data_IF_294543734039
#
_entry.id   IF_294543734039
#
_cell.length_a   1.000
_cell.length_b   1.000
_cell.length_c   1.000
_cell.angle_alpha   90.00
_cell.angle_beta   90.00
_cell.angle_gamma   90.00
#
_symmetry.space_group_name_H-M   'P 1'
#
loop_
_entity.id
_entity.type
_entity.pdbx_description
1 polymer ?
#
# COMPACT_ATOMS: atom_id res chain seq x y z
N UNK A 1 -6.82 -13.52 22.22
CA UNK A 1 -6.42 -12.26 21.38
C UNK A 1 -4.63 -12.81 20.74
N UNK A 2 -4.18 -13.23 21.79
CA UNK A 2 -2.98 -13.87 21.10
C UNK A 2 -2.85 -15.17 19.65
N UNK A 3 -4.03 -15.77 20.10
CA UNK A 3 -4.08 -16.95 19.08
C UNK A 3 -4.49 -16.57 18.39
N UNK A 4 -5.18 -15.18 17.66
CA UNK A 4 -5.66 -14.64 16.50
C UNK A 4 -4.52 -13.66 16.23
N UNK A 5 -3.82 -13.09 16.98
CA UNK A 5 -2.52 -12.32 16.33
C UNK A 5 -1.62 -13.43 15.71
N UNK A 6 -1.42 -14.33 16.19
CA UNK A 6 -0.53 -15.87 15.80
C UNK A 6 -0.97 -16.24 14.43
N UNK A 7 -2.49 -16.45 14.15
CA UNK A 7 -3.13 -16.41 13.15
C UNK A 7 -2.77 -15.70 12.02
N UNK A 8 -2.92 -14.09 12.59
CA UNK A 8 -2.83 -13.06 11.41
C UNK A 8 -1.36 -13.16 10.53
N UNK A 9 -0.38 -13.56 11.68
CA UNK A 9 1.44 -13.67 11.45
C UNK A 9 1.07 -14.55 10.59
N UNK A 10 0.61 -15.98 10.62
CA UNK A 10 0.88 -17.06 9.75
C UNK A 10 0.06 -16.69 8.20
N UNK A 11 -0.53 -15.99 8.44
CA UNK A 11 -1.79 -15.40 7.60
C UNK A 11 -0.33 -14.90 6.46
N UNK A 12 -0.13 -14.17 6.99
CA UNK A 12 0.53 -12.73 6.37
C UNK A 12 2.19 -13.12 5.93
N UNK A 13 2.58 -13.90 6.41
CA UNK A 13 3.58 -14.71 5.91
C UNK A 13 3.30 -15.98 4.28
N UNK A 14 1.79 -16.46 4.68
CA UNK A 14 1.45 -17.08 3.61
C UNK A 14 1.69 -16.19 2.47
N UNK A 15 0.57 -15.32 2.53
CA UNK A 15 0.34 -13.89 1.46
C UNK A 15 1.73 -13.48 1.03
N UNK A 16 2.69 -12.71 1.72
CA UNK A 16 3.54 -12.43 1.22
C UNK A 16 4.66 -13.74 0.58
N UNK A 17 4.88 -14.37 0.82
CA UNK A 17 5.58 -15.87 -0.26
C UNK A 17 4.38 -16.46 -1.15
N UNK A 18 3.23 -16.00 -1.77
CA UNK A 18 2.46 -16.21 -2.41
C UNK A 18 2.85 -15.15 -3.39
N UNK A 19 2.73 -13.60 -3.15
CA UNK A 19 3.02 -12.54 -3.62
C UNK A 19 4.95 -12.53 -4.12
N UNK A 20 5.52 -13.14 -3.16
CA UNK A 20 6.94 -13.48 -4.09
C UNK A 20 7.07 -14.47 -5.13
N UNK A 21 6.04 -15.53 -4.94
CA UNK A 21 6.65 -16.93 -6.13
C UNK A 21 5.59 -16.06 -7.58
N UNK A 22 4.27 -15.54 -7.48
CA UNK A 22 3.58 -14.73 -8.81
C UNK A 22 4.41 -14.06 -9.25
N UNK A 23 5.13 -12.80 -8.45
CA UNK A 23 5.90 -11.96 -9.28
C UNK A 23 7.26 -12.61 -9.86
N UNK A 24 7.65 -14.15 -9.30
CA UNK A 24 8.96 -14.55 -9.77
C UNK A 24 8.41 -15.83 -10.84
N UNK A 25 7.13 -15.73 -11.23
CA UNK A 25 6.77 -17.44 -11.74
C UNK A 25 7.46 -17.80 -13.02
N UNK A 26 7.73 -16.67 -13.81
CA UNK A 26 8.61 -17.13 -15.02
C UNK A 26 9.94 -17.83 -14.89
N UNK A 27 10.69 -17.02 -13.79
CA UNK A 27 12.14 -18.00 -13.03
C UNK A 27 11.59 -19.48 -12.60
N UNK A 28 10.15 -19.08 -12.13
CA UNK A 28 10.21 -20.28 -11.13
C UNK A 28 9.89 -21.97 -12.06
N UNK A 29 9.26 -21.18 -12.71
CA UNK A 29 8.78 -22.75 -14.32
C UNK A 29 9.75 -22.61 -14.69
N UNK A 30 11.04 -21.80 -15.36
CA UNK A 30 12.38 -21.86 -15.83
C UNK A 30 12.84 -23.30 -15.34
N UNK A 31 13.22 -22.95 -13.74
CA UNK A 31 13.73 -23.72 -12.76
C UNK A 31 12.95 -25.28 -12.16
N UNK A 32 12.00 -25.42 -12.77
CA UNK A 32 11.22 -26.36 -12.59
C UNK A 32 10.87 -26.87 -10.80
N UNK A 33 11.13 -25.47 -10.23
CA UNK A 33 10.90 -25.11 -8.26
C UNK A 33 9.37 -25.46 -7.96
N UNK A 34 8.70 -25.59 -8.73
CA UNK A 34 6.98 -25.72 -8.66
C UNK A 34 6.65 -26.56 -7.18
N UNK A 35 7.27 -28.09 -7.68
CA UNK A 35 6.94 -28.77 -5.93
C UNK A 35 7.05 -28.29 -5.16
N UNK A 36 8.60 -27.72 -5.10
CA UNK A 36 9.61 -27.75 -4.17
C UNK A 36 9.05 -26.30 -3.00
N UNK A 37 8.49 -25.01 -4.02
CA UNK A 37 7.95 -23.86 -3.29
C UNK A 37 6.84 -23.99 -3.43
N UNK A 38 5.69 -25.06 -3.88
CA UNK A 38 4.58 -25.53 -3.47
C UNK A 38 4.43 -25.95 -1.58
N UNK A 39 5.27 -27.12 -1.60
CA UNK A 39 5.32 -27.55 -0.78
C UNK A 39 5.33 -26.56 0.82
N UNK A 40 6.52 -25.45 0.28
CA UNK A 40 6.81 -24.72 1.29
C UNK A 40 5.13 -23.78 1.64
N UNK A 41 4.51 -23.22 0.81
CA UNK A 41 2.93 -22.78 0.81
C UNK A 41 2.74 -23.75 1.38
N UNK A 42 2.02 -25.00 1.40
CA UNK A 42 1.50 -26.11 2.45
C UNK A 42 1.71 -26.12 3.57
N UNK A 43 3.40 -25.92 4.03
CA UNK A 43 3.65 -26.00 5.34
C UNK A 43 3.68 -24.73 5.82
N UNK A 44 3.19 -23.34 5.07
CA UNK A 44 3.00 -22.60 6.06
C UNK A 44 1.35 -22.53 6.25
N UNK A 45 0.50 -23.28 5.17
CA UNK A 45 -1.00 -23.09 5.55
C UNK A 45 -1.60 -24.14 6.22
N UNK A 46 -0.06 -25.54 6.80
CA UNK A 46 -0.97 -26.41 8.39
C UNK A 46 -0.85 -25.58 9.00
N UNK A 47 0.25 -24.47 9.38
CA UNK A 47 0.49 -24.12 10.48
C UNK A 47 -0.67 -23.06 10.92
N UNK A 48 -1.28 -22.39 9.80
CA UNK A 48 -2.33 -21.61 9.87
C UNK A 48 -3.50 -22.56 10.55
N UNK A 49 -4.08 -23.61 9.51
CA UNK A 49 -4.89 -24.33 10.08
C UNK A 49 -4.80 -24.53 11.52
N UNK A 50 -3.87 -25.05 11.80
CA UNK A 50 -4.06 -25.67 13.10
C UNK A 50 -4.44 -24.37 14.48
N UNK A 51 -3.78 -23.16 13.70
CA UNK A 51 -4.61 -22.02 14.83
C UNK A 51 -6.03 -22.24 14.58
N UNK A 52 -6.51 -22.01 13.33
CA UNK A 52 -7.71 -21.67 13.33
C UNK A 52 -9.02 -23.14 13.41
N UNK A 53 -7.86 -23.84 13.58
CA UNK A 53 -9.06 -24.83 14.44
C UNK A 53 -9.23 -24.84 16.05
N UNK A 54 -8.33 -24.19 16.70
CA UNK A 54 -8.40 -24.05 17.98
C UNK A 54 -9.08 -22.80 17.95
N UNK A 55 -9.30 -21.65 17.24
CA UNK A 55 -9.90 -20.37 16.96
C UNK A 55 -11.84 -21.16 17.02
N UNK A 56 -11.74 -22.03 16.17
CA UNK A 56 -13.49 -22.23 15.54
C UNK A 56 -13.78 -23.20 16.32
N UNK A 57 -12.86 -24.18 17.28
CA UNK A 57 -13.27 -24.83 18.50
C UNK A 57 -14.16 -23.62 19.81
N UNK A 58 -13.05 -22.85 19.68
CA UNK A 58 -13.60 -22.06 21.12
C UNK A 58 -15.09 -21.18 20.32
N UNK A 59 -14.98 -20.50 19.69
CA UNK A 59 -16.06 -19.72 18.98
C UNK A 59 -17.30 -20.79 18.71
N UNK A 60 -17.12 -22.64 18.56
CA UNK A 60 -18.22 -23.04 18.61
C UNK A 60 -18.50 -23.21 20.45
N UNK A 61 -18.08 -23.35 20.78
CA UNK A 61 -17.97 -23.40 22.73
C UNK A 61 -18.96 -22.14 23.19
N UNK A 62 -18.38 -20.85 22.81
CA UNK A 62 -19.21 -19.82 23.22
C UNK A 62 -20.51 -19.94 22.23
N UNK A 63 -20.65 -20.03 21.13
CA UNK A 63 -21.93 -19.56 20.70
C UNK A 63 -23.25 -20.79 21.12
N UNK A 64 -22.26 -22.02 21.94
CA UNK A 64 -23.02 -23.00 22.58
C UNK A 64 -23.31 -22.57 23.67
N UNK A 65 -22.52 -21.94 25.03
CA UNK A 65 -22.72 -21.41 25.78
C UNK A 65 -23.62 -20.45 26.40
N UNK A 66 -23.84 -19.48 24.76
CA UNK A 66 -24.53 -18.10 24.51
C UNK A 66 -25.88 -18.89 24.47
N UNK A 67 -26.20 -20.15 23.74
CA UNK A 67 -27.70 -20.57 23.37
C UNK A 67 -28.29 -21.41 24.91
N UNK A 68 -27.23 -21.40 25.49
CA UNK A 68 -27.88 -22.14 26.85
C UNK A 68 -27.74 -21.56 27.72
N UNK A 69 -27.48 -20.34 27.84
CA UNK A 69 -27.22 -18.68 29.24
C UNK A 69 -28.57 -18.85 29.59
N UNK A 70 -29.65 -18.26 28.66
CA UNK A 70 -30.91 -17.97 28.62
C UNK A 70 -31.88 -19.18 29.91
N UNK A 71 -31.62 -20.03 29.36
CA UNK A 71 -32.39 -21.02 29.95
C UNK A 71 -32.16 -21.63 31.41
N UNK A 72 -30.71 -21.44 31.33
CA UNK A 72 -29.93 -21.60 32.70
C UNK A 72 -30.09 -20.36 33.59
N UNK A 73 -29.93 -19.16 33.38
CA UNK A 73 -30.24 -18.27 33.83
C UNK A 73 -32.08 -18.05 34.48
N UNK A 74 -32.94 -18.31 33.51
CA UNK A 74 -33.99 -18.71 34.00
C UNK A 74 -34.65 -19.84 34.95
N UNK A 75 -33.81 -20.71 34.91
CA UNK A 75 -33.92 -21.81 35.97
C UNK A 75 -33.41 -21.59 37.19
N UNK A 76 -32.44 -21.04 37.38
CA UNK A 76 -31.76 -20.21 38.33
C UNK A 76 -32.35 -19.46 38.79
N UNK A 77 -33.33 -18.47 38.62
CA UNK A 77 -34.51 -17.08 38.94
C UNK A 77 -35.21 -18.01 39.80
N UNK A 78 -36.08 -18.98 38.56
CA UNK A 78 -37.83 -19.54 38.94
C UNK A 78 -36.73 -20.33 40.47
N UNK A 79 -36.01 -20.89 40.53
CA UNK A 79 -35.49 -22.16 41.56
C UNK A 79 -35.43 -20.90 42.69
N UNK A 80 -34.43 -19.99 42.59
CA UNK A 80 -34.12 -19.03 43.52
C UNK A 80 -35.57 -18.48 43.99
N UNK A 81 -36.48 -17.85 43.74
CA UNK A 81 -37.52 -17.69 43.80
C UNK A 81 -38.48 -18.48 44.64
N UNK A 82 -38.92 -19.45 44.01
CA UNK A 82 -39.77 -20.43 44.88
C UNK A 82 -38.81 -20.72 46.29
N UNK A 83 -37.54 -21.11 45.98
CA UNK A 83 -36.60 -21.56 47.58
C UNK A 83 -37.11 -19.76 48.56
N UNK A 84 -37.35 -18.86 48.38
CA UNK A 84 -37.65 -17.57 49.53
C UNK A 84 -39.07 -17.91 49.47
N UNK A 85 -39.84 -18.77 49.25
CA UNK A 85 -41.20 -18.89 49.47
C UNK A 85 -42.00 -18.45 48.42
N UNK A 86 -42.11 -17.42 47.78
CA UNK A 86 -42.96 -17.30 46.69
C UNK A 86 -43.65 -18.33 46.11
N UNK A 87 -45.08 -18.13 45.31
CA UNK A 87 -45.46 -18.73 44.46
C UNK A 87 -45.25 -17.75 42.95
N UNK A 88 -45.09 -19.17 42.17
CA UNK A 88 -44.96 -18.98 41.17
C UNK A 88 -46.42 -19.00 40.11
N UNK A 89 -46.70 -18.16 39.37
CA UNK A 89 -47.99 -17.63 38.45
C UNK A 89 -47.33 -17.97 37.34
N UNK A 90 -48.22 -18.08 36.54
CA UNK A 90 -48.06 -18.13 34.54
C UNK A 90 -47.50 -16.71 34.18
N UNK A 91 -47.98 -15.91 34.85
CA UNK A 91 -47.98 -14.38 34.34
C UNK A 91 -46.44 -14.03 34.77
N UNK A 92 -45.98 -14.00 35.44
CA UNK A 92 -44.25 -13.85 36.59
C UNK A 92 -43.43 -14.62 35.67
N UNK A 93 -44.05 -15.75 35.53
CA UNK A 93 -42.64 -16.92 34.30
C UNK A 93 -42.64 -16.12 33.06
N UNK A 94 -44.15 -15.97 32.20
CA UNK A 94 -43.94 -15.50 31.03
C UNK A 94 -43.53 -13.96 30.69
N UNK A 95 -43.74 -13.44 31.91
CA UNK A 95 -42.79 -11.76 31.91
C UNK A 95 -41.49 -12.18 32.19
N UNK A 96 -40.82 -12.74 32.82
CA UNK A 96 -39.26 -12.73 33.27
C UNK A 96 -38.94 -13.33 32.31
N UNK A 97 -39.09 -14.52 31.64
CA UNK A 97 -38.84 -15.14 30.45
C UNK A 97 -38.93 -14.11 29.38
N UNK A 98 -39.32 -13.39 28.33
CA UNK A 98 -39.35 -12.09 28.06
C UNK A 98 -38.46 -11.14 28.09
N UNK A 99 -38.34 -10.98 29.33
CA UNK A 99 -37.36 -9.52 30.25
C UNK A 99 -36.17 -10.34 29.56
N UNK A 100 -35.97 -11.62 30.08
CA UNK A 100 -34.19 -12.20 30.05
C UNK A 100 -34.26 -12.35 28.32
N UNK A 101 -34.84 -12.94 27.42
CA UNK A 101 -34.78 -12.63 26.15
C UNK A 101 -34.48 -11.50 25.62
N UNK A 102 -34.80 -9.70 26.29
CA UNK A 102 -34.45 -8.81 25.63
C UNK A 102 -33.03 -8.52 25.93
N UNK A 103 -32.66 -8.86 26.97
CA UNK A 103 -30.90 -8.47 27.40
C UNK A 103 -30.23 -9.54 27.24
N UNK A 104 -30.89 -10.83 26.10
CA UNK A 104 -29.48 -11.56 25.86
C UNK A 104 -28.88 -10.80 24.91
N UNK A 105 -29.49 -9.98 23.88
CA UNK A 105 -29.00 -9.52 22.50
C UNK A 105 -27.98 -8.26 22.68
N UNK A 106 -28.31 -7.53 23.31
CA UNK A 106 -27.52 -6.53 23.80
C UNK A 106 -26.30 -6.88 24.39
N UNK A 107 -25.91 -8.02 25.88
CA UNK A 107 -25.13 -8.78 26.09
C UNK A 107 -24.11 -9.24 25.36
N UNK A 108 -24.80 -9.80 24.10
CA UNK A 108 -24.04 -10.41 23.50
C UNK A 108 -23.23 -9.52 22.46
N UNK A 109 -24.00 -8.40 22.18
CA UNK A 109 -23.55 -7.65 21.16
C UNK A 109 -22.10 -6.66 21.51
N UNK A 110 -21.82 -6.33 23.24
CA UNK A 110 -21.72 -6.06 23.92
C UNK A 110 -19.76 -6.03 23.61
N UNK A 111 -19.35 -7.60 23.57
CA UNK A 111 -18.19 -7.76 23.07
C UNK A 111 -17.61 -7.16 22.13
N UNK A 112 -18.26 -7.06 20.95
CA UNK A 112 -18.25 -6.75 19.36
C UNK A 112 -18.27 -5.60 19.28
N UNK A 113 -18.63 -4.65 20.47
CA UNK A 113 -18.81 -3.25 20.48
C UNK A 113 -17.26 -3.17 20.62
N UNK A 114 -16.83 -3.43 22.15
CA UNK A 114 -15.16 -3.23 22.72
C UNK A 114 -14.45 -3.46 21.58
N UNK A 115 -14.55 -4.80 21.00
CA UNK A 115 -13.52 -4.95 19.97
C UNK A 115 -13.39 -4.51 19.13
N UNK A 116 -14.51 -3.84 18.63
CA UNK A 116 -14.67 -2.61 17.33
C UNK A 116 -13.85 -1.40 17.86
N UNK A 117 -14.26 -1.05 19.04
CA UNK A 117 -13.51 0.34 19.31
C UNK A 117 -11.82 0.01 19.17
N UNK A 118 -11.53 -1.20 20.29
CA UNK A 118 -10.48 -1.26 20.40
C UNK A 118 -9.52 -0.92 18.69
N UNK A 119 -10.42 -1.97 18.24
CA UNK A 119 -9.84 -2.34 16.45
C UNK A 119 -9.64 -1.21 15.60
N UNK A 120 -10.60 -0.10 16.07
CA UNK A 120 -11.09 1.34 15.55
C UNK A 120 -9.92 2.00 15.69
N UNK A 121 -9.68 1.97 17.01
CA UNK A 121 -8.56 2.53 17.43
C UNK A 121 -6.72 2.62 16.79
N UNK A 122 -6.46 1.36 16.64
CA UNK A 122 -5.15 0.78 16.66
C UNK A 122 -5.14 1.13 14.65
N UNK A 123 -6.67 1.39 14.14
CA UNK A 123 -6.48 1.76 12.70
C UNK A 123 -6.44 3.67 12.70
N UNK A 124 -6.96 4.18 13.27
CA UNK A 124 -6.91 5.65 13.64
C UNK A 124 -5.28 5.79 13.66
N UNK A 125 -4.73 5.34 14.78
CA UNK A 125 -3.47 5.66 14.97
C UNK A 125 -2.35 5.43 13.43
N UNK A 126 -2.66 4.57 13.13
CA UNK A 126 -1.66 4.13 11.63
C UNK A 126 -2.55 5.08 10.80
N UNK A 127 -3.56 5.30 10.38
CA UNK A 127 -3.82 6.47 9.74
C UNK A 127 -3.04 8.19 10.28
N UNK A 128 -3.35 7.92 11.55
CA UNK A 128 -2.65 9.30 12.12
C UNK A 128 -1.23 9.23 11.48
N UNK A 129 -0.69 8.11 11.86
CA UNK A 129 1.06 8.04 11.65
C UNK A 129 1.47 8.09 10.26
N UNK A 130 0.43 7.67 9.41
CA UNK A 130 0.46 8.36 7.96
C UNK A 130 0.42 9.59 7.28
N UNK A 131 -0.34 10.37 7.95
CA UNK A 131 -0.50 12.02 7.82
C UNK A 131 0.08 12.67 8.59
N UNK A 132 0.70 12.52 9.54
CA UNK A 132 1.78 13.26 9.99
C UNK A 132 3.14 12.86 9.54
N UNK A 133 3.37 11.97 8.60
CA UNK A 133 4.53 11.84 7.77
C UNK A 133 4.47 13.35 7.14
N UNK A 134 6.45 14.04 7.21
CA UNK A 134 6.48 14.63 6.13
C UNK A 134 6.25 14.72 4.97
N UNK A 135 5.46 15.86 4.22
CA UNK A 135 5.29 16.52 2.84
C UNK A 135 6.35 16.71 2.12
N UNK A 136 6.59 16.62 0.77
CA UNK A 136 7.84 17.21 0.14
C UNK A 136 7.19 18.40 -0.16
N UNK A 137 8.07 19.42 -0.04
CA UNK A 137 7.77 21.10 -0.46
C UNK A 137 8.25 21.13 -1.31
N UNK A 138 8.17 21.63 -2.38
CA UNK A 138 8.92 21.88 -3.62
C UNK A 138 9.79 23.77 -3.20
N UNK A 139 8.82 24.04 -2.91
CA UNK A 139 9.47 25.55 -2.60
C UNK A 139 10.46 25.61 -1.64
N UNK A 140 10.94 24.51 -1.02
CA UNK A 140 11.82 24.51 0.05
C UNK A 140 12.86 23.93 -0.87
N UNK A 141 12.77 22.77 -1.66
CA UNK A 141 13.42 22.25 -2.30
C UNK A 141 14.03 23.13 -3.18
N UNK A 142 13.83 23.66 -4.21
CA UNK A 142 14.28 24.55 -4.59
C UNK A 142 14.20 25.69 -4.61
N UNK A 143 15.32 26.53 -4.93
CA UNK A 143 15.49 28.00 -5.16
C UNK A 143 14.51 28.54 -5.45
N UNK A 144 14.00 29.96 -5.03
CA UNK A 144 12.74 30.40 -5.31
C UNK A 144 13.43 31.40 -6.57
N UNK A 145 14.74 32.07 -6.45
CA UNK A 145 15.58 32.59 -7.55
C UNK A 145 15.75 31.52 -8.32
N UNK A 146 15.15 32.05 -9.97
CA UNK A 146 15.53 32.10 -11.03
C UNK A 146 17.22 31.88 -11.28
N UNK A 147 17.81 31.06 -12.06
CA UNK A 147 18.82 30.48 -11.97
C UNK A 147 19.56 32.05 -12.74
N UNK A 148 21.02 32.21 -11.71
CA UNK A 148 21.81 33.45 -12.13
C UNK A 148 21.43 34.13 -13.60
N UNK A 149 21.89 33.64 -14.39
CA UNK A 149 21.91 33.66 -16.22
C UNK A 149 20.18 33.50 -16.51
N UNK A 150 19.99 34.66 -17.61
CA UNK A 150 18.26 34.49 -18.35
C UNK A 150 18.80 33.23 -19.51
N UNK A 151 19.72 32.86 -19.76
CA UNK A 151 20.10 31.51 -20.49
C UNK A 151 19.74 30.20 -19.55
N UNK A 152 20.42 30.01 -18.00
CA UNK A 152 20.63 28.67 -17.61
C UNK A 152 19.06 28.49 -17.24
N UNK A 153 18.59 26.88 -17.55
CA UNK A 153 17.54 26.17 -17.00
C UNK A 153 17.69 25.29 -16.05
N UNK A 154 18.72 24.85 -15.65
CA UNK A 154 18.99 24.24 -14.08
C UNK A 154 20.57 24.60 -13.87
N UNK A 155 20.28 24.55 -12.64
CA UNK A 155 21.53 25.22 -12.02
C UNK A 155 21.52 24.32 -10.45
N UNK A 156 22.91 24.20 -10.47
CA UNK A 156 22.85 23.51 -9.03
C UNK A 156 24.65 23.99 -8.34
N UNK A 157 24.53 24.50 -7.30
CA UNK A 157 25.67 25.25 -6.41
C UNK A 157 26.26 24.25 -5.30
N UNK A 158 26.84 23.58 -5.45
CA UNK A 158 27.43 22.85 -3.60
C UNK A 158 26.54 22.48 -3.27
N UNK A 159 25.72 21.29 -3.91
CA UNK A 159 24.76 20.47 -3.75
C UNK A 159 24.77 19.51 -2.92
N UNK A 160 24.37 18.90 -1.73
CA UNK A 160 24.78 17.81 -1.34
C UNK A 160 22.87 16.89 -1.26
N UNK A 161 23.04 15.55 -1.91
CA UNK A 161 21.34 14.88 -1.53
C UNK A 161 21.80 13.99 -0.72
N UNK A 162 20.54 13.44 0.03
CA UNK A 162 20.43 11.93 0.29
C UNK A 162 19.50 11.63 0.22
N UNK A 163 19.64 10.19 0.34
CA UNK A 163 17.89 9.09 -0.09
C UNK A 163 17.37 9.54 1.73
N UNK A 164 17.83 9.30 2.50
CA UNK A 164 17.42 9.21 4.03
C UNK A 164 18.15 10.42 4.57
N UNK A 165 17.45 11.33 4.90
CA UNK A 165 17.58 12.84 5.81
C UNK A 165 18.81 12.43 7.02
N UNK A 166 18.18 10.78 7.75
CA UNK A 166 19.11 10.91 9.23
C UNK A 166 20.94 10.65 9.18
N UNK A 167 20.86 10.50 8.19
CA UNK A 167 22.29 9.92 7.94
C UNK A 167 22.84 9.12 7.94
N UNK A 168 22.03 7.60 6.81
CA UNK A 168 22.37 6.52 7.00
C UNK A 168 22.83 6.21 5.35
N UNK A 169 22.20 7.11 4.23
CA UNK A 169 22.78 6.63 3.21
C UNK A 169 23.64 7.08 2.18
N UNK A 170 24.23 6.76 1.47
CA UNK A 170 25.73 7.50 0.40
C UNK A 170 24.87 8.61 0.01
N UNK A 171 25.84 9.99 0.06
CA UNK A 171 25.38 10.85 0.02
C UNK A 171 26.07 11.50 -1.46
N UNK A 172 24.83 12.07 -2.70
CA UNK A 172 25.54 12.38 -3.80
C UNK A 172 25.80 14.31 -3.44
N UNK A 173 27.30 14.68 -4.07
CA UNK A 173 27.45 15.59 -4.03
C UNK A 173 27.80 16.04 -5.32
N UNK A 174 26.92 17.52 -5.73
CA UNK A 174 27.51 18.18 -6.96
C UNK A 174 28.11 19.43 -6.46
N UNK A 175 29.41 19.58 -7.30
CA UNK A 175 29.64 20.66 -6.98
C UNK A 175 29.49 22.03 -7.70
N UNK A 176 29.19 21.86 -8.83
CA UNK A 176 28.15 23.00 -10.34
C UNK A 176 28.25 21.92 -10.57
N UNK A 177 27.13 22.35 -11.67
CA UNK A 177 26.18 22.02 -12.71
C UNK A 177 25.39 23.39 -13.23
N UNK A 178 25.72 23.63 -14.19
CA UNK A 178 24.83 24.51 -15.08
C UNK A 178 24.26 24.10 -16.53
N UNK A 179 23.26 24.45 -17.07
CA UNK A 179 22.71 23.81 -18.51
C UNK A 179 21.77 25.01 -18.88
N UNK A 180 22.61 25.10 -20.24
CA UNK A 180 21.60 26.27 -20.68
C UNK A 180 20.58 25.99 -21.55
N UNK A 181 18.92 26.64 -21.98
CA UNK A 181 18.67 26.64 -22.85
C UNK A 181 18.74 26.32 -24.48
N UNK A 182 18.48 24.91 -24.97
CA UNK A 182 19.02 24.24 -25.82
C UNK A 182 19.88 23.35 -26.07
N UNK A 183 20.36 23.25 -24.70
CA UNK A 183 21.91 22.02 -24.98
C UNK A 183 21.10 20.64 -25.10
N UNK A 184 21.76 20.06 -25.73
CA UNK A 184 22.15 18.71 -25.40
C UNK A 184 23.05 17.65 -24.74
N UNK A 185 23.07 17.51 -23.56
CA UNK A 185 23.82 17.17 -22.70
C UNK A 185 24.09 15.17 -22.38
N UNK A 186 25.29 15.10 -22.39
CA UNK A 186 25.19 13.43 -21.96
C UNK A 186 26.02 13.22 -20.72
N UNK A 187 24.90 12.07 -20.04
CA UNK A 187 26.20 12.12 -18.45
C UNK A 187 26.60 10.74 -19.00
N UNK A 188 28.08 10.19 -18.34
CA UNK A 188 28.59 9.46 -18.67
C UNK A 188 29.50 8.94 -17.03
N UNK A 189 29.30 7.65 -16.71
CA UNK A 189 30.20 6.89 -15.51
C UNK A 189 29.95 5.67 -15.35
N UNK A 190 31.07 4.93 -14.52
CA UNK A 190 30.85 3.35 -14.06
C UNK A 190 29.37 3.02 -13.77
N UNK A 191 28.75 2.34 -13.79
CA UNK A 191 27.67 1.32 -13.22
C UNK A 191 27.77 1.61 -11.07
N UNK A 192 26.59 2.17 -11.28
CA UNK A 192 26.50 2.70 -9.60
C UNK A 192 27.38 4.41 -9.26
N UNK A 193 27.75 4.88 -9.86
CA UNK A 193 28.56 6.35 -9.75
C UNK A 193 27.46 6.79 -9.91
N UNK A 194 26.06 7.28 -9.67
CA UNK A 194 25.23 7.94 -8.87
C UNK A 194 24.62 8.73 -10.12
N UNK A 195 24.81 8.66 -11.35
CA UNK A 195 24.01 9.03 -12.38
C UNK A 195 22.32 8.85 -12.35
N UNK A 196 21.71 7.55 -11.85
CA UNK A 196 20.46 7.64 -11.46
C UNK A 196 19.76 8.80 -10.36
N UNK A 197 20.53 8.89 -9.32
CA UNK A 197 20.58 9.69 -8.63
C UNK A 197 21.06 11.42 -8.68
N UNK A 198 21.65 11.24 -9.82
CA UNK A 198 21.40 12.96 -10.04
C UNK A 198 20.31 13.49 -10.65
N UNK A 199 19.59 12.15 -11.62
CA UNK A 199 18.43 13.17 -12.44
C UNK A 199 17.39 12.76 -10.95
N UNK A 200 17.69 11.65 -10.26
CA UNK A 200 16.40 12.22 -8.73
C UNK A 200 16.72 12.68 -7.88
N UNK A 201 17.80 13.54 -7.71
CA UNK A 201 18.43 14.80 -7.58
C UNK A 201 17.35 16.31 -8.06
N UNK A 202 17.59 16.22 -9.54
CA UNK A 202 16.68 17.03 -10.03
C UNK A 202 15.66 17.19 -10.19
N UNK A 203 14.66 15.80 -9.92
CA UNK A 203 13.25 15.37 -10.32
C UNK A 203 13.28 15.92 -8.40
N UNK A 204 13.83 16.27 -7.41
CA UNK A 204 13.53 16.18 -6.01
C UNK A 204 12.88 14.95 -5.52
N UNK A 205 13.22 13.97 -6.06
CA UNK A 205 13.06 12.30 -4.97
C UNK A 205 14.08 12.40 -4.17
N UNK A 206 15.17 12.86 -3.84
CA UNK A 206 16.44 13.18 -2.99
C UNK A 206 16.35 14.12 -1.55
N UNK A 207 16.51 14.24 -0.67
CA UNK A 207 16.75 15.71 0.23
C UNK A 207 17.89 15.89 0.20
N UNK A 208 17.47 17.37 -0.13
CA UNK A 208 18.59 17.70 -0.25
C UNK A 208 19.14 18.56 1.40
N UNK A 209 20.36 18.62 1.32
CA UNK A 209 20.60 18.51 2.51
C UNK A 209 21.58 20.06 2.75
N UNK A 210 21.77 20.74 1.67
CA UNK A 210 22.72 21.52 1.50
C UNK A 210 22.76 22.58 0.03
N UNK A 211 23.06 23.28 -0.46
CA UNK A 211 23.73 24.08 -1.29
C UNK A 211 22.13 24.61 -2.03
N UNK A 212 22.06 24.74 -3.39
CA UNK A 212 21.22 25.28 -4.58
C UNK A 212 21.20 24.39 -5.43
N UNK A 213 19.77 25.16 -5.47
CA UNK A 213 19.33 24.27 -6.84
C UNK A 213 18.38 25.16 -7.21
N UNK A 214 18.51 25.52 -8.62
CA UNK A 214 17.25 26.62 -9.49
C UNK A 214 17.08 25.25 -10.47
N UNK A 215 15.21 25.80 -10.79
CA UNK A 215 14.99 25.06 -12.43
C UNK A 215 14.36 26.09 -13.07
N UNK A 216 14.39 26.29 -14.28
CA UNK A 216 13.72 27.84 -14.29
C UNK A 216 12.62 27.02 -14.87
N UNK A 217 11.28 27.58 -14.57
CA UNK A 217 9.68 27.44 -14.97
C UNK A 217 8.95 26.04 -14.14
N UNK A 218 9.42 25.73 -13.06
CA UNK A 218 8.96 24.48 -12.38
C UNK A 218 7.45 24.38 -12.71
N UNK A 219 6.65 25.42 -12.49
CA UNK A 219 5.49 25.64 -12.34
C UNK A 219 5.00 24.61 -14.25
N UNK A 220 5.60 24.77 -15.35
CA UNK A 220 5.35 23.92 -16.12
C UNK A 220 5.91 22.32 -15.95
N UNK A 221 6.70 22.18 -14.98
CA UNK A 221 7.02 20.81 -14.77
C UNK A 221 8.01 20.59 -16.20
N UNK A 222 9.02 18.98 -16.12
CA UNK A 222 9.54 18.44 -17.04
C UNK A 222 9.61 16.90 -17.03
N UNK A 223 9.72 16.46 -18.46
CA UNK A 223 9.25 15.28 -18.85
C UNK A 223 10.66 14.66 -18.23
N UNK A 224 10.47 12.77 -17.43
CA UNK A 224 11.31 12.57 -17.23
C UNK A 224 10.84 10.30 -17.32
N UNK A 225 12.27 10.30 -17.74
CA UNK A 225 12.24 8.58 -18.32
C UNK A 225 12.30 7.99 -17.28
N UNK A 226 12.48 7.25 -16.33
CA UNK A 226 12.78 6.50 -15.40
C UNK A 226 13.48 5.21 -16.08
N UNK A 227 14.55 4.60 -15.18
CA UNK A 227 15.22 3.29 -15.79
C UNK A 227 14.22 2.50 -15.61
N UNK A 228 13.28 2.01 -14.87
CA UNK A 228 11.84 1.20 -14.68
C UNK A 228 10.79 1.80 -14.81
N UNK A 229 10.46 1.12 -16.54
CA UNK A 229 9.22 1.75 -16.90
C UNK A 229 8.05 1.70 -16.23
N UNK A 230 7.46 2.91 -15.92
CA UNK A 230 5.87 2.69 -15.28
C UNK A 230 4.89 3.05 -16.44
N UNK A 231 4.01 2.10 -16.26
CA UNK A 231 2.70 2.31 -17.53
C UNK A 231 1.30 2.10 -16.67
N UNK A 232 0.57 3.30 -16.69
CA UNK A 232 -0.77 2.73 -16.71
C UNK A 232 -1.58 1.58 -16.97
N UNK A 233 -2.35 1.66 -16.10
CA UNK A 233 -3.33 0.15 -16.98
C UNK A 233 -4.69 1.33 -17.51
N UNK A 234 -4.06 1.10 -18.25
CA UNK A 234 -5.16 1.90 -19.77
C UNK A 234 -4.58 1.76 -21.21
N UNK A 235 -5.29 1.98 -22.25
CA UNK A 235 -4.48 2.00 -23.66
C UNK A 235 -2.71 2.17 -23.83
N UNK A 236 -2.20 1.90 -24.59
CA UNK A 236 -1.32 2.29 -25.12
C UNK A 236 -1.17 3.89 -25.40
N UNK A 237 -2.47 4.47 -26.76
CA UNK A 237 -2.50 5.64 -27.02
C UNK A 237 -2.52 6.66 -25.11
N UNK A 238 -3.31 6.30 -24.33
CA UNK A 238 -4.05 6.89 -23.22
C UNK A 238 -2.41 7.43 -22.69
N UNK A 239 -1.47 5.88 -22.32
CA UNK A 239 -0.04 6.07 -21.92
C UNK A 239 0.38 7.13 -21.93
N UNK A 240 0.76 7.55 -23.28
CA UNK A 240 1.22 8.19 -24.45
C UNK A 240 0.59 9.99 -24.26
N UNK A 241 -0.70 9.82 -24.93
CA UNK A 241 -1.37 11.24 -23.92
C UNK A 241 -0.63 11.65 -23.21
N UNK A 242 -1.08 10.90 -22.04
CA UNK A 242 -0.76 11.55 -20.44
C UNK A 242 -2.03 12.23 -20.11
N UNK A 243 -3.52 11.98 -20.56
CA UNK A 243 -4.16 13.33 -20.03
C UNK A 243 -4.36 14.76 -21.07
N UNK A 244 -3.29 14.75 -22.16
CA UNK A 244 -3.37 15.71 -23.35
C UNK A 244 -4.57 15.17 -24.22
N UNK A 245 -4.98 16.40 -24.96
CA UNK A 245 -5.81 16.37 -26.15
C UNK A 245 -5.18 15.55 -27.37
N UNK A 246 -5.27 15.02 -27.96
CA UNK A 246 -5.26 14.01 -29.02
C UNK A 246 -5.20 14.51 -30.27
N UNK A 247 -4.04 14.95 -30.70
CA UNK A 247 -3.37 16.17 -31.94
C UNK A 247 -2.92 14.93 -32.97
N UNK A 248 -3.66 14.54 -33.77
CA UNK A 248 -3.84 13.01 -34.85
C UNK A 248 -2.22 13.37 -35.66
N UNK A 249 -1.59 14.65 -35.75
CA UNK A 249 -0.30 14.95 -36.60
C UNK A 249 1.03 14.74 -35.62
N UNK A 250 0.73 15.34 -34.28
CA UNK A 250 2.09 15.42 -33.49
C UNK A 250 2.24 14.07 -33.13
N UNK A 251 1.07 13.24 -32.71
CA UNK A 251 0.72 12.01 -32.01
C UNK A 251 1.31 11.07 -33.41
N UNK A 252 1.09 11.28 -34.71
CA UNK A 252 1.83 10.30 -35.96
C UNK A 252 3.39 10.82 -35.39
N UNK A 253 3.67 11.72 -35.97
CA UNK A 253 5.11 12.53 -35.97
C UNK A 253 5.73 11.75 -34.78
N UNK A 254 5.60 11.34 -33.56
CA UNK A 254 5.98 11.13 -32.44
C UNK A 254 6.37 9.20 -32.87
N UNK A 255 5.06 8.93 -32.67
CA UNK A 255 4.92 7.42 -33.30
C UNK A 255 6.05 6.83 -34.16
N UNK A 256 6.06 7.75 -35.23
CA UNK A 256 7.40 7.32 -36.12
C UNK A 256 8.99 7.42 -36.17
N UNK A 257 8.98 8.92 -35.01
CA UNK A 257 10.28 9.64 -33.72
C UNK A 257 10.53 8.48 -33.92
N UNK A 258 9.47 7.53 -32.69
CA UNK A 258 10.35 6.34 -31.77
C UNK A 258 10.02 5.16 -32.51
N UNK A 259 9.80 5.14 -33.92
CA UNK A 259 10.13 3.92 -34.38
C UNK A 259 9.27 2.77 -33.76
N UNK A 260 7.67 3.38 -33.11
CA UNK A 260 6.79 2.71 -32.91
C UNK A 260 5.47 1.76 -33.67
N UNK A 261 5.48 2.36 -34.39
CA UNK A 261 4.89 2.02 -35.77
C UNK A 261 4.65 -0.07 -35.98
N UNK A 262 5.50 -0.29 -36.30
CA UNK A 262 5.95 -1.88 -36.08
C UNK A 262 5.49 -2.52 -35.06
N UNK A 263 5.96 -1.92 -33.96
CA UNK A 263 5.19 -3.04 -32.25
C UNK A 263 4.09 -2.48 -31.93
N UNK A 264 3.39 -1.81 -32.82
CA UNK A 264 2.29 -1.13 -32.54
C UNK A 264 1.05 -2.48 -33.65
N UNK A 265 2.24 -2.62 -34.82
CA UNK A 265 1.18 -3.65 -35.95
C UNK A 265 0.77 -4.63 -35.26
N UNK A 266 1.73 -5.66 -34.65
CA UNK A 266 1.82 -6.48 -33.78
C UNK A 266 0.71 -6.56 -32.55
N UNK A 267 -0.05 -5.99 -32.17
CA UNK A 267 -0.75 -5.79 -31.12
C UNK A 267 -2.26 -6.13 -31.87
N UNK A 268 -2.87 -6.66 -31.06
CA UNK A 268 -4.41 -7.40 -31.75
C UNK A 268 -5.34 -5.97 -31.64
N UNK A 269 -5.43 -4.53 -30.90
CA UNK A 269 -5.90 -3.34 -31.37
C UNK A 269 -5.10 -2.12 -31.52
N UNK A 270 -3.52 -2.49 -31.84
CA UNK A 270 -2.59 -1.27 -32.24
C UNK A 270 -2.31 -0.60 -30.97
N UNK A 271 -2.58 0.56 -30.81
CA UNK A 271 -2.76 1.29 -30.19
C UNK A 271 -3.97 1.50 -29.54
N UNK A 272 -5.07 0.86 -29.58
CA UNK A 272 -5.94 0.70 -28.43
C UNK A 272 -5.73 -0.17 -27.82
N UNK A 273 -4.44 -1.08 -27.74
CA UNK A 273 -4.72 -2.13 -26.93
C UNK A 273 -4.16 -1.63 -25.23
N UNK A 274 -4.86 -2.28 -24.09
CA UNK A 274 -4.86 -2.56 -23.00
C UNK A 274 -3.41 -2.81 -22.45
N UNK A 275 -2.64 -2.28 -21.96
CA UNK A 275 -1.24 -2.21 -21.47
C UNK A 275 -1.32 -1.78 -19.63
N UNK A 276 -0.21 -2.44 -19.14
CA UNK A 276 0.29 -1.84 -17.90
C UNK A 276 -0.39 -3.03 -16.77
N UNK A 277 0.35 -2.57 -15.29
CA UNK A 277 -0.16 -3.75 -14.57
C UNK A 277 -0.94 -2.55 -13.14
#
# INVERSE_FOLDING_TARGET
MASNQEMLQHKDARVKLVTELLSGIRVIKFCGWEQALGARVEACRARELGRLRVIKYLDAACVYLWAALPVVISIVIFITYVLMGHQLTATKVFTALALVRMLILPLNNFPWVINGLLEAKVSLDRIQLFLDLPNHNPQAYYSPDPPAEPSTVLELHGALFSWDPVGTSLETFISHLEVKKGMLVGIVGKVGCGKSSLLAAIAGELHRLRGHVAVRGLSKGFGLATQEPWIQFATIRDNILFGKTFDAQLYKEVLEACALNDDLSILPAGDQTEVGE
#
